data_IF_561267686155
#
_entry.id   IF_561267686155
#
_cell.length_a   1.000
_cell.length_b   1.000
_cell.length_c   1.000
_cell.angle_alpha   90.00
_cell.angle_beta   90.00
_cell.angle_gamma   90.00
#
_symmetry.space_group_name_H-M   'P 1'
#
loop_
_entity.id
_entity.type
_entity.pdbx_description
1 polymer ?
#
# COMPACT_ATOMS: atom_id res chain seq x y z
N UNK A 1 -13.39 -16.59 5.11
CA UNK A 1 -13.06 -15.07 4.74
C UNK A 1 -13.23 -14.24 6.46
N UNK A 2 -13.56 -15.32 7.87
CA UNK A 2 -14.04 -14.80 9.13
C UNK A 2 -12.54 -15.17 9.38
N UNK A 3 -11.56 -16.11 9.52
CA UNK A 3 -10.44 -16.39 9.77
C UNK A 3 -9.45 -15.29 9.61
N UNK A 4 -9.27 -15.15 8.39
CA UNK A 4 -8.18 -14.08 7.87
C UNK A 4 -8.24 -12.87 8.78
N UNK A 5 -9.55 -12.58 8.57
CA UNK A 5 -9.80 -11.26 9.41
C UNK A 5 -9.41 -10.81 11.07
N UNK A 6 -9.92 -11.97 11.73
CA UNK A 6 -9.31 -11.98 12.99
C UNK A 6 -8.15 -12.18 13.29
N UNK A 7 -7.43 -13.26 12.19
CA UNK A 7 -5.79 -13.41 12.83
C UNK A 7 -4.89 -12.01 12.59
N UNK A 8 -5.61 -11.19 11.58
CA UNK A 8 -4.87 -9.69 11.38
C UNK A 8 -5.33 -9.12 12.24
N UNK A 9 -6.78 -8.30 12.87
CA UNK A 9 -6.36 -8.19 14.12
C UNK A 9 -5.60 -8.28 14.95
N UNK A 10 -5.42 -9.63 15.34
CA UNK A 10 -4.77 -10.11 16.89
C UNK A 10 -3.61 -9.46 16.03
N UNK A 11 -2.41 -9.93 15.25
CA UNK A 11 -1.45 -9.67 14.78
C UNK A 11 -1.11 -7.86 14.60
N UNK A 12 -2.33 -6.79 14.53
CA UNK A 12 -2.12 -5.68 14.78
C UNK A 12 -2.35 -5.21 15.85
N UNK A 13 -2.83 -5.82 16.76
CA UNK A 13 -3.05 -5.82 18.30
C UNK A 13 -1.72 -5.65 19.14
N UNK A 14 -1.10 -6.86 18.83
CA UNK A 14 0.19 -7.42 19.38
C UNK A 14 1.42 -6.40 19.10
N UNK A 15 1.00 -6.03 17.47
CA UNK A 15 1.87 -5.15 17.28
C UNK A 15 2.05 -4.03 17.73
N UNK A 16 0.60 -3.67 17.90
CA UNK A 16 0.41 -1.86 18.46
C UNK A 16 1.07 -1.79 19.83
N UNK A 17 0.50 -2.97 20.89
CA UNK A 17 0.87 -2.87 22.46
C UNK A 17 2.64 -3.24 22.13
N UNK A 18 3.36 -4.11 21.72
CA UNK A 18 4.76 -4.12 21.69
C UNK A 18 4.89 -2.29 20.78
N UNK A 19 4.99 -1.87 19.81
CA UNK A 19 5.12 -0.88 19.78
C UNK A 19 4.90 0.22 20.52
N UNK A 20 4.14 0.34 21.86
CA UNK A 20 3.34 1.09 22.78
C UNK A 20 3.99 0.76 24.02
N UNK A 21 4.30 -0.22 24.49
CA UNK A 21 5.26 -0.48 25.31
C UNK A 21 7.15 -0.61 25.29
N UNK A 22 7.23 -0.43 23.91
CA UNK A 22 9.06 0.16 23.82
C UNK A 22 9.02 1.66 23.56
N UNK A 23 8.07 2.29 22.69
CA UNK A 23 7.90 3.69 22.42
C UNK A 23 7.46 4.47 23.07
N UNK A 24 6.01 4.01 23.99
CA UNK A 24 5.09 5.10 24.24
C UNK A 24 5.36 6.19 25.12
N UNK A 25 6.37 5.82 26.05
CA UNK A 25 7.12 6.81 26.91
C UNK A 25 8.35 7.52 26.38
N UNK A 26 8.52 7.54 25.71
CA UNK A 26 9.56 8.30 24.79
C UNK A 26 8.78 9.63 23.99
N UNK A 27 9.22 10.64 24.26
CA UNK A 27 8.61 12.18 24.68
C UNK A 27 8.50 12.66 22.62
N UNK A 28 9.38 11.49 21.98
CA UNK A 28 10.05 11.80 20.47
C UNK A 28 9.15 10.84 19.70
N UNK A 29 7.84 10.02 20.32
CA UNK A 29 7.55 9.31 19.12
C UNK A 29 5.41 9.14 20.24
N UNK A 30 4.79 9.52 19.26
CA UNK A 30 3.03 9.21 19.41
C UNK A 30 2.94 7.96 18.81
N UNK A 31 2.25 7.21 19.51
CA UNK A 31 1.53 6.10 18.82
C UNK A 31 0.22 5.72 18.63
N UNK A 32 -0.84 5.43 17.62
CA UNK A 32 -2.55 5.67 17.70
C UNK A 32 -2.45 5.05 16.72
N UNK A 33 -4.21 4.55 17.29
CA UNK A 33 -4.20 3.60 15.36
C UNK A 33 -5.27 4.55 14.54
N UNK A 34 -5.51 4.48 13.16
CA UNK A 34 -6.09 4.98 12.66
C UNK A 34 -7.76 4.41 12.58
N UNK A 35 -8.90 5.08 11.66
CA UNK A 35 -10.22 4.85 11.99
C UNK A 35 -10.20 3.14 11.09
N UNK A 36 -9.26 3.24 10.26
CA UNK A 36 -9.20 2.02 8.81
C UNK A 36 -8.19 0.61 9.66
N UNK A 37 -7.99 0.63 10.55
CA UNK A 37 -7.14 -0.34 12.12
C UNK A 37 -5.65 -0.33 11.53
N UNK A 38 -5.08 0.65 10.33
CA UNK A 38 -3.36 1.00 10.53
C UNK A 38 -2.84 1.34 11.78
N UNK A 39 -1.94 1.44 12.65
CA UNK A 39 -0.73 1.66 13.48
C UNK A 39 0.01 3.19 12.41
N UNK A 40 -0.56 4.27 13.14
CA UNK A 40 0.34 5.45 13.11
C UNK A 40 0.77 5.95 14.09
N UNK A 41 2.45 6.10 13.47
CA UNK A 41 3.17 6.97 14.35
C UNK A 41 3.94 8.36 13.91
N UNK A 42 3.31 9.19 14.68
CA UNK A 42 4.52 10.72 14.45
C UNK A 42 6.15 10.19 15.50
N UNK A 43 6.99 10.70 14.34
CA UNK A 43 8.22 10.33 14.89
C UNK A 43 9.48 11.62 15.21
N UNK A 44 10.03 12.20 15.88
CA UNK A 44 10.64 13.09 15.47
C UNK A 44 12.38 12.57 15.17
N UNK A 45 12.55 12.81 14.26
CA UNK A 45 13.52 12.43 13.21
C UNK A 45 14.98 12.95 14.35
N UNK A 46 14.89 13.83 14.86
CA UNK A 46 16.41 14.84 15.38
C UNK A 46 16.96 13.54 16.53
N UNK A 47 15.90 12.92 17.34
CA UNK A 47 16.28 12.14 18.12
C UNK A 47 17.34 10.89 17.56
N UNK A 48 16.24 10.15 16.51
CA UNK A 48 17.53 9.14 15.98
C UNK A 48 18.41 9.55 14.52
N UNK A 49 19.23 10.60 14.76
CA UNK A 49 20.36 11.13 14.37
C UNK A 49 19.86 11.76 12.92
N UNK A 50 18.88 12.18 12.82
CA UNK A 50 18.41 13.01 11.35
C UNK A 50 17.82 11.71 10.76
N UNK A 51 17.68 10.53 10.94
CA UNK A 51 17.91 9.30 9.67
C UNK A 51 16.30 8.77 10.44
N UNK A 52 15.36 8.64 10.38
CA UNK A 52 14.12 8.10 10.08
C UNK A 52 14.26 6.59 9.58
N UNK A 53 14.96 6.70 8.47
CA UNK A 53 15.20 5.15 8.06
C UNK A 53 16.07 4.31 9.28
N UNK A 54 16.94 5.07 9.91
CA UNK A 54 17.30 3.89 10.91
C UNK A 54 16.37 3.39 12.07
N UNK A 55 15.02 4.37 12.08
CA UNK A 55 13.82 3.81 13.29
C UNK A 55 13.08 2.68 12.58
N UNK A 56 12.97 3.01 11.09
CA UNK A 56 12.15 2.42 10.58
C UNK A 56 12.71 0.50 10.05
N UNK A 57 14.11 0.83 10.06
CA UNK A 57 14.74 -0.73 9.94
C UNK A 57 14.67 -1.44 10.90
N UNK A 58 14.50 -0.91 12.55
CA UNK A 58 14.72 -1.01 14.15
C UNK A 58 13.09 -1.56 14.08
N UNK A 59 12.28 -1.01 13.48
CA UNK A 59 10.64 -1.55 13.75
C UNK A 59 10.65 -2.55 13.18
N UNK A 60 11.35 -2.63 11.78
CA UNK A 60 10.82 -3.83 10.71
C UNK A 60 11.63 -5.01 11.17
N UNK A 61 12.36 -4.99 11.30
CA UNK A 61 13.11 -6.40 12.52
C UNK A 61 12.64 -6.63 14.10
N UNK A 62 11.85 -5.84 14.18
CA UNK A 62 11.02 -6.21 15.38
C UNK A 62 9.67 -6.56 15.27
N UNK A 63 9.15 -6.39 14.27
CA UNK A 63 8.26 -6.66 13.62
C UNK A 63 8.44 -7.74 13.12
N UNK A 64 9.24 -8.29 12.77
CA UNK A 64 9.56 -9.84 12.20
C UNK A 64 9.36 -9.23 10.18
N UNK A 65 9.33 -8.39 10.16
CA UNK A 65 8.68 -8.20 8.65
C UNK A 65 7.83 -9.01 8.25
N UNK A 66 6.73 -8.70 9.14
CA UNK A 66 5.12 -9.12 9.09
C UNK A 66 4.32 -7.74 8.61
N UNK A 67 4.92 -6.74 8.17
CA UNK A 67 4.26 -5.74 8.13
C UNK A 67 5.77 -5.15 6.82
N UNK A 68 4.52 -3.68 6.48
CA UNK A 68 4.76 -2.56 5.38
C UNK A 68 4.88 -1.05 6.29
N UNK A 69 6.02 -0.42 6.16
CA UNK A 69 6.09 0.67 6.62
C UNK A 69 5.97 1.69 5.95
N UNK A 70 5.04 2.45 5.64
CA UNK A 70 4.93 3.92 5.01
C UNK A 70 5.44 5.37 5.43
N UNK A 71 6.31 5.96 4.74
CA UNK A 71 7.01 6.73 5.33
C UNK A 71 6.72 8.66 4.94
N UNK A 72 5.84 9.08 5.39
CA UNK A 72 5.32 10.10 4.64
C UNK A 72 6.20 11.52 4.20
N UNK A 73 5.98 12.79 4.23
CA UNK A 73 6.96 13.59 3.76
C UNK A 73 7.35 14.40 5.00
N UNK A 74 8.62 14.36 5.30
CA UNK A 74 9.13 14.95 6.68
C UNK A 74 8.45 16.36 6.44
N UNK A 75 8.15 16.99 7.60
CA UNK A 75 7.49 18.53 8.21
C UNK A 75 8.07 19.11 9.48
N UNK A 76 8.60 20.51 9.36
CA UNK A 76 9.59 20.87 10.06
C UNK A 76 8.19 21.48 11.20
N UNK A 77 7.25 21.26 11.45
CA UNK A 77 6.52 21.41 12.31
C UNK A 77 4.96 20.73 12.34
N UNK A 78 4.36 20.51 13.88
CA UNK A 78 2.83 19.63 14.19
C UNK A 78 1.79 20.31 13.34
N UNK A 79 1.95 21.60 12.82
CA UNK A 79 0.74 22.13 11.93
C UNK A 79 0.73 21.48 10.52
N UNK A 80 2.37 20.73 9.90
CA UNK A 80 2.14 20.67 8.67
C UNK A 80 1.84 19.02 9.25
N UNK A 81 1.51 18.32 9.70
CA UNK A 81 1.17 17.01 10.43
C UNK A 81 0.26 15.98 8.93
N UNK A 82 -0.71 17.04 8.80
CA UNK A 82 -1.44 16.83 7.89
C UNK A 82 -1.00 16.61 6.44
N UNK A 83 -0.15 17.09 6.44
CA UNK A 83 0.45 17.36 4.71
C UNK A 83 1.15 15.57 4.92
N UNK A 84 1.84 15.39 5.74
CA UNK A 84 2.64 14.31 5.79
C UNK A 84 1.46 12.77 5.80
N UNK A 85 0.65 13.14 6.72
CA UNK A 85 -0.25 12.05 6.86
C UNK A 85 -1.03 11.95 5.44
N UNK A 86 -1.34 12.58 4.89
CA UNK A 86 -1.85 12.88 3.05
C UNK A 86 -0.73 12.11 2.13
N UNK A 87 0.64 12.66 2.61
CA UNK A 87 1.43 11.96 1.34
C UNK A 87 1.63 10.62 2.03
N UNK A 88 1.83 9.86 2.97
CA UNK A 88 1.09 8.55 3.06
C UNK A 88 0.24 7.43 2.38
N UNK A 89 -0.74 8.48 2.45
CA UNK A 89 -1.99 7.77 1.84
C UNK A 89 -1.27 7.30 -0.21
N UNK A 90 -0.66 8.63 -0.59
CA UNK A 90 -0.38 8.76 -1.65
C UNK A 90 0.78 7.79 -1.69
N UNK A 91 1.61 6.94 -0.84
CA UNK A 91 2.32 5.72 -0.68
C UNK A 91 1.36 4.19 -0.75
N UNK A 92 0.60 4.71 -0.10
CA UNK A 92 -0.77 3.54 -0.54
C UNK A 92 -0.79 3.14 -1.37
N UNK A 93 -0.95 4.08 -2.55
CA UNK A 93 -1.29 3.74 -4.08
C UNK A 93 0.06 3.50 -4.53
N UNK A 94 1.14 3.30 -4.17
CA UNK A 94 2.38 2.93 -4.32
C UNK A 94 2.77 1.66 -4.60
N UNK A 95 2.12 1.26 -3.80
CA UNK A 95 2.19 0.02 -2.82
C UNK A 95 2.43 -1.33 -3.85
N UNK A 96 1.07 -1.11 -4.25
CA UNK A 96 1.14 -2.11 -5.69
C UNK A 96 1.91 -2.29 -6.41
N UNK A 97 2.88 -1.67 -6.66
CA UNK A 97 3.99 -1.82 -7.91
C UNK A 97 5.24 -2.65 -6.73
N UNK A 98 5.85 -2.07 -5.19
CA UNK A 98 6.38 -2.10 -4.76
C UNK A 98 6.57 -2.99 -3.48
N UNK A 99 6.06 -4.48 -4.28
CA UNK A 99 5.09 -5.11 -3.25
C UNK A 99 6.58 -6.33 -2.13
N UNK A 100 7.63 -5.98 -3.20
CA UNK A 100 9.18 -6.28 -2.46
C UNK A 100 9.48 -6.11 -1.45
N UNK A 101 9.06 -4.11 -1.50
CA UNK A 101 9.73 -3.58 -0.53
C UNK A 101 8.88 -3.74 0.77
N UNK A 102 9.57 -3.05 2.09
CA UNK A 102 9.01 -3.71 3.29
C UNK A 102 9.59 -2.01 3.69
N UNK A 103 9.78 -1.23 3.24
CA UNK A 103 10.13 0.40 4.02
C UNK A 103 9.63 1.09 2.08
N UNK A 104 8.47 1.76 2.24
CA UNK A 104 8.59 3.14 1.11
C UNK A 104 8.48 4.66 1.92
N UNK A 105 9.01 4.88 1.39
CA UNK A 105 9.47 6.13 1.90
C UNK A 105 8.96 7.68 0.51
N UNK A 106 8.19 8.47 0.85
CA UNK A 106 7.17 9.50 0.13
C UNK A 106 8.47 10.30 -0.99
N UNK A 107 9.52 10.41 -0.66
CA UNK A 107 10.47 10.50 -1.83
C UNK A 107 11.30 9.70 -2.72
N UNK A 108 10.70 8.64 -2.35
CA UNK A 108 11.76 7.61 -3.05
C UNK A 108 10.23 7.22 -3.91
N UNK A 109 9.11 7.30 -4.20
CA UNK A 109 8.09 6.34 -4.49
C UNK A 109 7.96 7.56 -5.76
N UNK A 110 7.68 6.86 -6.88
CA UNK A 110 7.51 6.96 -8.10
C UNK A 110 5.32 7.08 -7.81
N UNK A 111 5.67 8.47 -7.71
CA UNK A 111 3.52 8.61 -7.14
C UNK A 111 3.38 9.70 -8.97
N UNK A 112 3.88 9.63 -9.94
CA UNK A 112 3.21 9.93 -10.93
C UNK A 112 2.40 9.05 -12.00
N UNK A 113 1.61 8.81 -11.61
CA UNK A 113 0.21 8.01 -11.69
C UNK A 113 -0.26 8.58 -13.18
N UNK A 114 -0.46 7.77 -13.83
CA UNK A 114 -1.41 7.74 -15.35
C UNK A 114 -2.85 7.66 -14.94
N UNK A 115 -3.83 8.22 -15.30
CA UNK A 115 -4.95 8.09 -15.44
C UNK A 115 -5.88 7.29 -16.33
N UNK A 116 -4.81 6.90 -17.12
CA UNK A 116 -5.29 6.02 -18.64
C UNK A 116 -3.81 4.94 -18.64
N UNK A 117 -4.90 3.48 -18.79
CA UNK A 117 -4.27 2.50 -19.38
C UNK A 117 -3.88 2.55 -21.23
N UNK A 118 -2.82 2.63 -21.80
CA UNK A 118 -2.84 2.55 -23.37
C UNK A 118 -3.17 0.93 -23.71
N UNK A 119 -3.83 1.04 -24.53
CA UNK A 119 -4.33 0.09 -25.10
C UNK A 119 -5.78 -1.11 -24.84
N UNK A 120 -7.08 -0.91 -25.27
CA UNK A 120 -7.92 -1.07 -24.40
C UNK A 120 -8.10 -2.35 -24.34
N UNK A 121 -7.62 -3.04 -24.86
CA UNK A 121 -8.02 -4.44 -25.45
C UNK A 121 -7.91 -5.44 -24.42
N UNK A 122 -7.72 -5.53 -23.37
CA UNK A 122 -6.94 -6.18 -22.20
C UNK A 122 -8.82 -6.57 -21.58
N UNK A 123 -9.66 -5.20 -21.71
CA UNK A 123 -10.69 -5.87 -20.95
C UNK A 123 -11.75 -7.04 -22.04
N UNK A 124 -11.43 -6.49 -23.64
CA UNK A 124 -12.24 -7.52 -23.94
C UNK A 124 -11.48 -8.84 -24.07
N UNK A 125 -9.93 -8.98 -24.22
CA UNK A 125 -9.26 -10.30 -24.29
C UNK A 125 -9.92 -11.14 -23.27
N UNK A 126 -9.99 -10.52 -21.68
CA UNK A 126 -10.08 -10.91 -20.67
C UNK A 126 -11.45 -11.40 -20.31
N UNK A 127 -12.87 -10.66 -20.88
CA UNK A 127 -14.01 -11.38 -21.26
C UNK A 127 -13.99 -11.85 -22.19
N UNK A 128 -13.26 -12.64 -23.49
CA UNK A 128 -13.33 -13.45 -24.21
C UNK A 128 -13.37 -14.60 -23.79
N UNK A 129 -11.78 -14.45 -23.11
CA UNK A 129 -11.20 -15.75 -22.42
C UNK A 129 -12.67 -16.68 -21.39
N UNK A 130 -12.41 -15.76 -20.25
CA UNK A 130 -14.33 -15.71 -19.53
C UNK A 130 -14.87 -16.55 -20.06
N UNK A 131 -15.25 -16.13 -20.89
CA UNK A 131 -16.57 -16.43 -21.71
C UNK A 131 -16.55 -17.47 -22.03
N UNK A 132 -15.43 -17.94 -22.75
CA UNK A 132 -14.95 -19.13 -23.63
C UNK A 132 -14.58 -20.36 -22.34
N UNK A 133 -14.37 -20.26 -21.58
CA UNK A 133 -14.14 -20.82 -20.29
C UNK A 133 -12.60 -21.50 -20.43
N UNK A 134 -11.65 -20.34 -21.02
CA UNK A 134 -10.09 -20.60 -21.48
C UNK A 134 -8.88 -19.67 -20.57
N UNK A 135 -9.11 -20.87 -19.70
CA UNK A 135 -8.24 -20.06 -18.45
C UNK A 135 -6.74 -20.01 -18.43
N UNK A 136 -6.06 -20.54 -19.21
CA UNK A 136 -4.64 -20.47 -20.27
C UNK A 136 -4.35 -19.06 -20.89
N UNK A 137 -5.30 -18.61 -21.47
CA UNK A 137 -5.74 -17.49 -21.95
C UNK A 137 -5.68 -16.20 -21.06
N UNK A 138 -6.62 -16.48 -19.88
CA UNK A 138 -7.14 -15.66 -19.06
C UNK A 138 -5.65 -15.06 -18.58
N UNK A 139 -4.74 -16.08 -18.01
CA UNK A 139 -3.84 -16.31 -17.33
C UNK A 139 -3.02 -15.42 -18.05
N UNK A 140 -2.65 -15.51 -19.30
CA UNK A 140 -1.96 -14.52 -20.09
C UNK A 140 -2.34 -13.36 -20.41
N UNK A 141 -3.76 -13.02 -20.33
CA UNK A 141 -4.42 -11.93 -20.33
C UNK A 141 -4.13 -10.54 -19.37
N UNK A 142 -3.63 -11.44 -17.87
CA UNK A 142 -3.76 -10.84 -16.87
C UNK A 142 -2.18 -10.82 -16.46
N UNK A 143 -1.49 -11.64 -16.63
CA UNK A 143 -0.24 -11.54 -16.75
C UNK A 143 0.14 -10.59 -17.34
N UNK A 144 -0.15 -10.19 -19.28
CA UNK A 144 -0.06 -9.09 -19.52
C UNK A 144 0.02 -7.65 -18.84
N UNK A 145 -1.52 -7.82 -18.37
CA UNK A 145 -1.81 -6.62 -17.68
C UNK A 145 -1.26 -5.97 -16.40
N UNK A 146 -1.04 -7.24 -15.80
CA UNK A 146 -0.02 -6.95 -14.54
C UNK A 146 1.41 -5.93 -15.02
N UNK A 147 2.14 -6.72 -16.25
CA UNK A 147 3.41 -5.88 -16.81
C UNK A 147 3.11 -4.59 -17.11
N UNK A 148 1.61 -4.40 -18.15
CA UNK A 148 1.67 -3.00 -18.41
C UNK A 148 1.11 -1.92 -17.23
N UNK A 149 0.53 -2.52 -16.68
CA UNK A 149 -0.07 -1.38 -15.36
C UNK A 149 1.30 -0.99 -14.42
N UNK A 150 2.03 -1.71 -14.23
CA UNK A 150 3.42 -1.37 -13.59
C UNK A 150 4.52 -0.48 -14.40
N UNK A 151 4.75 -0.67 -15.55
CA UNK A 151 5.34 0.62 -16.60
C UNK A 151 4.48 1.37 -17.32
N UNK A 152 3.10 1.65 -16.99
CA UNK A 152 2.56 2.48 -16.99
C UNK A 152 2.05 3.36 -16.02
N UNK A 153 2.74 2.84 -15.13
CA UNK A 153 2.34 3.62 -13.73
C UNK A 153 0.98 3.95 -13.85
N UNK A 154 -0.12 3.06 -13.29
CA UNK A 154 -1.61 3.43 -13.43
C UNK A 154 -1.94 3.49 -12.51
N UNK A 155 -2.79 4.74 -12.20
CA UNK A 155 -3.66 4.98 -10.76
C UNK A 155 -4.42 3.77 -10.02
N UNK A 156 -4.18 3.45 -8.83
CA UNK A 156 -4.77 1.83 -8.69
C UNK A 156 -6.57 2.37 -8.98
N UNK A 157 -7.20 3.27 -8.85
CA UNK A 157 -8.64 3.58 -9.20
C UNK A 157 -9.31 3.01 -10.44
N UNK A 158 -8.24 3.52 -11.36
CA UNK A 158 -8.79 3.25 -12.63
C UNK A 158 -8.04 2.05 -12.75
N UNK A 159 -6.94 1.24 -12.34
CA UNK A 159 -6.90 -0.26 -12.38
C UNK A 159 -8.42 -1.18 -11.52
N UNK A 160 -9.00 -0.74 -10.81
CA UNK A 160 -10.26 -0.90 -10.06
C UNK A 160 -11.68 -0.86 -11.31
N UNK A 161 -11.20 0.27 -11.80
CA UNK A 161 -12.46 0.65 -12.97
C UNK A 161 -12.39 -0.41 -14.10
N UNK A 162 -10.81 -0.88 -14.29
CA UNK A 162 -10.98 -1.62 -15.58
C UNK A 162 -12.02 -3.14 -14.82
N UNK A 163 -11.02 -3.37 -14.00
CA UNK A 163 -11.95 -5.03 -13.54
C UNK A 163 -13.03 -4.53 -13.07
N UNK A 164 -13.76 -4.25 -12.81
CA UNK A 164 -15.07 -3.58 -12.74
C UNK A 164 -15.81 -3.84 -14.12
N UNK A 165 -14.93 -3.20 -14.98
CA UNK A 165 -15.90 -3.42 -16.16
C UNK A 165 -15.94 -5.02 -16.46
N UNK A 166 -14.53 -5.43 -16.67
CA UNK A 166 -14.64 -6.86 -17.25
C UNK A 166 -15.73 -7.53 -15.92
N UNK A 167 -16.09 -7.49 -14.88
CA UNK A 167 -17.18 -8.39 -14.14
C UNK A 167 -18.35 -7.75 -14.70
N UNK A 168 -18.55 -6.70 -15.11
CA UNK A 168 -19.86 -6.21 -15.26
C UNK A 168 -20.47 -6.72 -17.19
N UNK A 169 -19.46 -6.80 -17.64
CA UNK A 169 -19.54 -7.12 -18.96
C UNK A 169 -19.76 -8.78 -18.99
N UNK A 170 -18.81 -9.90 -18.10
CA UNK A 170 -19.47 -11.27 -17.81
C UNK A 170 -20.77 -11.15 -17.14
N UNK A 171 -21.03 -10.21 -16.12
CA UNK A 171 -22.53 -10.86 -15.91
C UNK A 171 -23.62 -10.26 -16.43
N UNK A 172 -23.53 -9.54 -17.31
CA UNK A 172 -24.76 -8.83 -18.12
C UNK A 172 -24.99 -10.29 -19.21
N UNK A 173 -25.71 -11.24 -19.25
CA UNK A 173 -26.10 -12.13 -19.53
C UNK A 173 -27.44 -12.36 -19.35
#
# INVERSE_FOLDING_TARGET
>A
STAEGHINIEIMNRAFDMLTGEYGEKSSVYIGKSDMGDIEMIVDSSEYGGSILHFCVDITERLRNDFVLLVGKETDSLEHIRESRESVRNIKNAFIYETDRRILIYEQCNLNFSSVLSGTDFCREAVNAIKNLRGEELDGAVDALCVRLKEENVHPDTVMMYIYNVIFEVGNR
#
